data_IF_777620829688
#
_entry.id   IF_777620829688
#
_cell.length_a   1.000
_cell.length_b   1.000
_cell.length_c   1.000
_cell.angle_alpha   90.00
_cell.angle_beta   90.00
_cell.angle_gamma   90.00
#
_symmetry.space_group_name_H-M   'P 1'
#
loop_
_entity.id
_entity.type
_entity.pdbx_description
1 polymer ?
#
# COMPACT_ATOMS: atom_id res chain seq x y z
N UNK A 1 8.59 -16.02 15.44
CA UNK A 1 8.67 -16.58 13.97
C UNK A 1 8.30 -15.93 13.20
N UNK A 2 8.42 -15.48 11.93
CA UNK A 2 7.71 -14.75 10.80
C UNK A 2 6.79 -15.27 10.24
N UNK A 3 5.64 -14.57 10.22
CA UNK A 3 4.56 -15.04 9.68
C UNK A 3 5.13 -15.63 8.49
N UNK A 4 4.25 -16.61 7.79
CA UNK A 4 4.02 -17.06 6.36
C UNK A 4 3.83 -16.21 5.41
N UNK A 5 2.39 -15.70 6.12
CA UNK A 5 2.09 -14.73 5.67
C UNK A 5 2.54 -13.04 4.93
N UNK A 6 3.36 -12.51 6.09
CA UNK A 6 4.41 -11.70 5.83
C UNK A 6 5.88 -12.07 4.06
N UNK A 7 5.88 -12.94 4.40
CA UNK A 7 6.96 -13.76 3.39
C UNK A 7 5.90 -13.61 2.21
N UNK A 8 4.74 -14.28 1.95
CA UNK A 8 4.31 -14.45 0.32
C UNK A 8 4.30 -13.30 -0.10
N UNK A 9 3.96 -12.36 1.09
CA UNK A 9 3.41 -11.24 0.16
C UNK A 9 4.48 -10.01 0.21
N UNK A 10 5.60 -10.55 0.58
CA UNK A 10 6.57 -9.69 0.17
C UNK A 10 6.91 -10.54 -1.05
N UNK A 11 7.16 -11.63 -1.31
CA UNK A 11 7.55 -12.19 -2.48
C UNK A 11 6.69 -12.12 -3.57
N UNK A 12 5.35 -11.37 -3.50
CA UNK A 12 4.46 -11.09 -4.40
C UNK A 12 3.79 -9.77 -4.57
N UNK A 13 5.03 -8.43 -4.13
CA UNK A 13 4.19 -7.31 -4.23
C UNK A 13 4.14 -6.63 -5.50
N UNK A 14 5.37 -7.22 -6.34
CA UNK A 14 4.74 -6.60 -7.83
C UNK A 14 3.60 -7.13 -8.37
N UNK A 15 3.44 -8.46 -7.85
CA UNK A 15 1.45 -8.54 -8.84
C UNK A 15 0.84 -7.94 -7.95
N UNK A 16 0.77 -7.55 -6.23
CA UNK A 16 -0.42 -6.86 -5.92
C UNK A 16 -0.20 -5.92 -6.30
N UNK A 17 0.83 -4.98 -6.58
CA UNK A 17 1.41 -3.31 -7.09
C UNK A 17 0.19 -3.52 -8.34
N UNK A 18 0.84 -4.13 -9.15
CA UNK A 18 0.18 -4.15 -10.77
C UNK A 18 -1.26 -5.05 -10.54
N UNK A 19 -1.94 -5.88 -9.43
CA UNK A 19 -2.93 -5.45 -9.48
C UNK A 19 -4.28 -4.55 -9.03
N UNK A 20 -3.21 -3.59 -8.40
CA UNK A 20 -3.76 -2.48 -7.65
C UNK A 20 -3.61 -1.17 -8.75
N UNK A 21 -2.83 -1.45 -9.59
CA UNK A 21 -2.87 -0.46 -10.64
C UNK A 21 -4.06 -0.45 -11.62
N UNK A 22 -4.05 -1.53 -11.93
CA UNK A 22 -5.32 -1.91 -13.10
C UNK A 22 -6.66 -2.04 -12.28
N UNK A 23 -7.15 -2.36 -11.28
CA UNK A 23 -8.34 -2.27 -10.90
C UNK A 23 -8.40 -0.92 -9.85
N UNK A 24 -7.60 -0.69 -9.27
CA UNK A 24 -8.10 0.85 -8.14
C UNK A 24 -7.52 1.79 -8.43
N UNK A 25 -6.37 1.81 -9.40
CA UNK A 25 -5.88 2.92 -9.16
C UNK A 25 -6.45 3.75 -10.98
N UNK A 26 -6.57 3.15 -11.76
CA UNK A 26 -6.80 3.04 -12.68
C UNK A 26 -8.22 4.18 -12.71
N UNK A 27 -8.69 4.27 -12.12
CA UNK A 27 -9.81 4.71 -11.58
C UNK A 27 -9.84 5.85 -11.03
N UNK A 28 -8.48 6.22 -10.51
CA UNK A 28 -8.58 7.73 -9.70
C UNK A 28 -8.14 8.73 -10.61
N UNK A 29 -8.29 9.93 -10.03
CA UNK A 29 -8.09 11.08 -10.88
C UNK A 29 -6.59 11.61 -11.35
N UNK A 30 -6.54 11.22 -10.24
CA UNK A 30 -4.86 11.60 -10.50
C UNK A 30 -3.96 10.90 -11.90
N UNK A 31 -4.55 9.39 -12.34
CA UNK A 31 -4.61 8.73 -13.09
C UNK A 31 -4.89 9.16 -14.05
N UNK A 32 -6.42 9.85 -14.72
CA UNK A 32 -6.91 10.55 -16.07
C UNK A 32 -6.18 11.66 -16.15
N UNK A 33 -5.41 12.28 -15.26
CA UNK A 33 -5.35 13.44 -15.24
C UNK A 33 -3.52 13.38 -15.94
N UNK A 34 -3.08 12.08 -15.70
CA UNK A 34 -1.32 12.21 -15.43
C UNK A 34 -1.08 10.86 -16.18
N UNK A 35 -2.00 9.82 -16.52
CA UNK A 35 -1.52 8.51 -17.28
C UNK A 35 -0.65 9.07 -18.56
N UNK A 36 -0.93 10.17 -19.32
CA UNK A 36 -0.25 10.23 -20.34
C UNK A 36 1.52 10.86 -20.09
N UNK A 37 1.38 11.08 -19.50
CA UNK A 37 2.71 11.71 -18.81
C UNK A 37 4.19 11.04 -18.89
N UNK A 38 5.21 10.83 -19.93
CA UNK A 38 5.67 9.66 -19.47
C UNK A 38 6.74 9.64 -18.93
N UNK A 39 6.71 7.79 -18.51
CA UNK A 39 7.22 7.57 -16.83
C UNK A 39 6.29 8.41 -15.71
N UNK A 40 5.67 8.62 -16.10
CA UNK A 40 4.33 8.48 -14.18
C UNK A 40 3.86 7.36 -13.71
N UNK A 41 3.57 6.59 -14.79
CA UNK A 41 2.69 5.17 -14.30
C UNK A 41 4.03 4.50 -13.36
N UNK A 42 5.25 4.25 -14.30
CA UNK A 42 6.18 3.57 -13.62
C UNK A 42 6.92 4.08 -12.49
N UNK A 43 6.68 5.69 -11.94
CA UNK A 43 7.19 6.18 -11.16
C UNK A 43 6.25 5.80 -10.23
N UNK A 44 4.72 6.02 -9.96
CA UNK A 44 3.83 5.63 -9.29
C UNK A 44 3.55 4.08 -8.65
N UNK A 45 4.19 2.96 -10.25
CA UNK A 45 3.99 1.60 -9.44
C UNK A 45 5.53 1.82 -8.37
N UNK A 46 6.60 1.89 -8.79
CA UNK A 46 7.99 2.12 -8.04
C UNK A 46 7.48 2.37 -6.39
N UNK A 47 6.97 3.57 -6.48
CA UNK A 47 6.47 4.11 -5.20
C UNK A 47 5.67 3.46 -4.26
N UNK A 48 4.35 3.14 -4.93
CA UNK A 48 3.26 2.19 -4.02
C UNK A 48 4.21 0.66 -4.31
N UNK A 49 5.17 0.05 -4.72
CA UNK A 49 5.86 -1.04 -4.83
C UNK A 49 6.51 -0.71 -3.49
N UNK A 50 7.37 0.74 -3.28
CA UNK A 50 8.00 0.68 -2.35
C UNK A 50 7.73 1.05 -0.98
N UNK A 51 6.60 2.07 -0.94
CA UNK A 51 5.53 1.56 -0.02
C UNK A 51 5.34 0.49 0.94
N UNK A 52 4.45 -0.71 -0.06
CA UNK A 52 4.08 -2.18 0.28
C UNK A 52 5.09 -2.54 0.86
N UNK A 53 6.14 -2.34 0.46
CA UNK A 53 7.74 -3.41 0.73
C UNK A 53 8.14 -2.56 2.19
N UNK A 54 7.98 -1.25 2.65
CA UNK A 54 8.06 -0.66 4.19
C UNK A 54 7.16 -1.66 4.89
N UNK A 55 5.80 -1.11 4.65
CA UNK A 55 4.78 -1.53 5.50
C UNK A 55 4.85 -3.49 6.06
N UNK A 56 5.11 -4.50 4.65
CA UNK A 56 5.46 -5.49 4.90
C UNK A 56 6.68 -5.55 5.94
N UNK A 57 7.55 -5.33 5.93
CA UNK A 57 8.67 -5.49 5.99
C UNK A 57 8.82 -5.00 7.71
N UNK A 58 8.30 -3.93 8.01
CA UNK A 58 8.25 -3.32 9.27
C UNK A 58 7.00 -3.95 9.80
N UNK A 59 5.81 -4.11 9.52
CA UNK A 59 4.79 -4.95 10.40
C UNK A 59 5.53 -6.09 10.74
N UNK A 60 6.41 -6.74 9.91
CA UNK A 60 6.98 -7.92 10.99
C UNK A 60 8.04 -8.33 11.38
N UNK A 61 8.68 -7.13 11.72
CA UNK A 61 10.00 -7.07 11.98
C UNK A 61 9.84 -6.12 13.14
N UNK A 62 8.57 -5.35 13.65
CA UNK A 62 8.73 -4.72 14.59
C UNK A 62 9.44 -3.25 14.65
N UNK A 63 9.91 -2.67 13.20
CA UNK A 63 10.73 -2.02 13.37
C UNK A 63 9.45 -0.47 13.02
N UNK A 64 9.80 0.97 13.38
CA UNK A 64 9.29 2.01 13.17
C UNK A 64 9.34 2.69 12.00
N UNK A 65 7.98 2.86 11.54
CA UNK A 65 7.75 3.30 9.99
C UNK A 65 8.37 4.49 9.92
N UNK A 66 9.19 4.79 9.01
CA UNK A 66 9.87 6.42 9.07
C UNK A 66 8.47 7.07 8.54
N UNK A 67 7.82 8.05 9.32
CA UNK A 67 6.68 8.47 8.51
C UNK A 67 7.26 9.84 7.70
N UNK A 68 8.26 10.24 7.87
CA UNK A 68 9.03 11.62 7.22
C UNK A 68 8.90 11.73 6.05
N UNK A 69 9.09 10.46 4.96
CA UNK A 69 8.95 9.62 3.72
C UNK A 69 7.28 9.79 3.32
N UNK A 70 6.82 9.03 4.18
CA UNK A 70 4.84 9.28 3.70
C UNK A 70 4.70 10.30 3.62
N UNK A 71 5.17 11.13 4.86
CA UNK A 71 4.44 12.64 4.73
C UNK A 71 5.01 13.37 3.49
N UNK A 72 6.58 13.48 2.86
CA UNK A 72 6.55 13.94 1.86
C UNK A 72 5.57 13.50 0.12
N UNK A 73 5.67 12.01 0.68
CA UNK A 73 4.71 11.89 -0.37
C UNK A 73 3.03 12.51 -0.48
N UNK A 74 2.43 12.62 0.77
CA UNK A 74 1.51 13.55 1.08
C UNK A 74 1.38 15.47 0.14
N UNK A 75 2.72 15.81 0.27
CA UNK A 75 3.48 16.84 0.10
C UNK A 75 3.23 16.85 -1.31
N UNK A 76 4.05 16.02 -1.84
CA UNK A 76 4.23 15.77 -3.50
C UNK A 76 3.00 15.67 -3.94
N UNK A 77 2.11 15.44 -3.59
CA UNK A 77 0.92 15.21 -4.37
C UNK A 77 0.00 16.61 -3.93
N UNK A 78 0.42 17.07 -2.86
CA UNK A 78 -0.33 18.56 -2.40
C UNK A 78 0.26 19.27 -3.53
N UNK A 79 1.36 19.72 -4.04
CA UNK A 79 1.82 20.52 -4.75
C UNK A 79 1.39 20.07 -6.26
N UNK A 80 1.04 18.49 -6.47
CA UNK A 80 0.89 18.24 -7.62
C UNK A 80 -0.74 18.23 -7.87
N UNK A 81 -1.70 19.11 -6.72
CA UNK A 81 -2.59 19.28 -6.92
C UNK A 81 -3.57 17.63 -7.00
N UNK A 82 -3.22 17.10 -6.49
CA UNK A 82 -3.93 15.71 -5.83
C UNK A 82 -4.59 15.99 -4.67
N UNK A 83 -5.84 15.25 -5.15
CA UNK A 83 -7.24 15.34 -3.85
C UNK A 83 -6.61 14.29 -3.24
N UNK A 84 -6.53 15.31 -1.34
CA UNK A 84 -6.51 14.79 -0.47
C UNK A 84 -6.83 13.34 -0.42
N UNK A 85 -8.29 13.29 -0.02
CA UNK A 85 -9.05 12.17 -0.12
C UNK A 85 -9.29 11.04 -0.83
N UNK A 86 -8.96 11.26 -2.63
CA UNK A 86 -8.50 10.17 -3.23
C UNK A 86 -7.28 9.31 -2.81
N UNK A 87 -6.13 10.69 -2.11
CA UNK A 87 -5.32 9.80 -2.40
C UNK A 87 -4.50 8.66 -1.06
N UNK A 88 -6.21 9.40 -0.05
CA UNK A 88 -6.36 8.34 0.88
C UNK A 88 -6.51 7.75 0.62
N UNK A 89 -8.28 7.01 -0.28
CA UNK A 89 -8.73 6.34 -1.09
C UNK A 89 -7.82 5.28 -1.41
N UNK A 90 -6.97 5.79 -2.66
CA UNK A 90 -5.96 5.14 -3.07
C UNK A 90 -5.38 4.11 -2.33
N UNK A 91 -4.78 4.58 -0.88
CA UNK A 91 -3.99 3.75 0.24
C UNK A 91 -5.03 3.24 0.31
N UNK A 92 -6.09 2.97 1.14
CA UNK A 92 -6.90 2.37 1.48
C UNK A 92 -7.13 1.01 0.68
N UNK A 93 -7.34 1.24 -0.95
CA UNK A 93 -7.25 0.22 -1.79
C UNK A 93 -6.20 -0.57 -2.18
N UNK A 94 -5.11 -0.02 -1.78
CA UNK A 94 -3.72 -1.34 -1.72
C UNK A 94 -4.20 -1.71 -0.59
N UNK A 95 -4.07 -1.75 0.54
CA UNK A 95 -4.73 -2.24 1.60
C UNK A 95 -5.70 -3.00 1.24
N UNK A 96 -6.65 -2.94 0.99
CA UNK A 96 -7.53 -3.74 0.95
C UNK A 96 -7.50 -5.05 -0.39
N UNK A 97 -6.46 -4.64 -1.32
CA UNK A 97 -6.10 -5.57 -2.59
C UNK A 97 -4.90 -6.54 -1.94
N UNK A 98 -4.24 -6.12 -1.19
CA UNK A 98 -3.39 -6.51 -0.26
C UNK A 98 -3.78 -8.12 0.25
N UNK A 99 -5.24 -7.86 1.30
CA UNK A 99 -5.45 -8.80 1.88
C UNK A 99 -6.29 -9.70 1.08
N UNK A 100 -7.39 -9.13 -0.11
CA UNK A 100 -7.83 -9.66 -1.00
C UNK A 100 -6.85 -10.76 -1.82
N UNK A 101 -5.66 -10.48 -2.12
CA UNK A 101 -4.67 -11.45 -2.65
C UNK A 101 -4.09 -12.56 -1.87
N UNK A 102 -4.06 -12.22 -0.54
CA UNK A 102 -3.59 -12.97 0.58
C UNK A 102 -4.75 -14.24 0.72
N UNK A 103 -5.74 -13.54 0.83
CA UNK A 103 -7.03 -14.58 1.14
C UNK A 103 -6.99 -15.42 -0.38
N UNK A 104 -7.14 -15.10 -1.44
CA UNK A 104 -7.19 -15.58 -2.57
C UNK A 104 -5.89 -16.84 -2.81
N UNK A 105 -4.72 -16.22 -2.03
CA UNK A 105 -3.68 -17.49 -2.23
C UNK A 105 -4.18 -18.54 -0.76
N UNK A 106 -4.73 -18.23 0.07
CA UNK A 106 -5.12 -18.87 0.94
C UNK A 106 -6.29 -19.79 0.33
N UNK A 107 -7.27 -19.54 -0.15
CA UNK A 107 -8.48 -19.98 -0.89
C UNK A 107 -8.16 -20.79 -1.69
N UNK A 108 -6.66 -20.73 -2.92
CA UNK A 108 -6.12 -21.56 -3.66
C UNK A 108 -5.16 -22.53 -2.91
N UNK A 109 -5.05 -22.67 -1.97
CA UNK A 109 -4.11 -23.25 -1.14
C UNK A 109 -2.20 -23.43 -1.22
N UNK A 110 -2.21 -22.14 -2.07
CA UNK A 110 -0.38 -21.52 -2.15
C UNK A 110 -0.04 -21.51 -1.08
N UNK A 111 -0.81 -21.25 0.49
CA UNK A 111 -0.36 -20.88 1.46
C UNK A 111 -1.59 -21.55 2.63
N UNK A 112 -1.03 -21.74 3.54
CA UNK A 112 -2.27 -22.47 4.62
C UNK A 112 -1.61 -21.90 6.11
N UNK A 113 -1.80 -21.09 6.11
CA UNK A 113 -1.57 -20.13 7.14
C UNK A 113 -2.59 -20.70 8.83
N UNK A 114 -2.51 -20.67 9.96
CA UNK A 114 -3.55 -20.81 10.70
C UNK A 114 -4.59 -19.75 10.28
N UNK A 115 -5.78 -19.64 11.78
CA UNK A 115 -6.38 -18.71 11.27
C UNK A 115 -6.12 -17.37 12.15
N UNK A 116 -5.23 -17.61 13.00
CA UNK A 116 -5.05 -16.88 14.56
C UNK A 116 -3.48 -15.81 13.58
N UNK A 117 -2.97 -16.72 12.57
CA UNK A 117 -1.92 -15.97 12.11
C UNK A 117 -2.73 -15.48 10.87
N UNK A 118 -3.46 -15.30 10.09
CA UNK A 118 -4.29 -14.96 9.38
C UNK A 118 -5.19 -13.43 9.79
N UNK A 119 -5.49 -13.95 11.22
CA UNK A 119 -6.52 -12.33 11.73
C UNK A 119 -5.26 -11.31 12.29
N UNK A 120 -3.84 -12.10 12.95
CA UNK A 120 -3.48 -11.56 13.13
C UNK A 120 -2.26 -10.42 12.36
N UNK A 121 -1.93 -10.92 10.94
CA UNK A 121 -1.56 -10.29 9.98
C UNK A 121 -2.47 -9.61 9.42
N UNK A 122 -4.26 -9.63 9.31
CA UNK A 122 -5.11 -8.45 9.08
C UNK A 122 -5.38 -7.55 9.41
N UNK A 123 -4.86 -7.87 11.37
CA UNK A 123 -4.88 -6.20 12.25
C UNK A 123 -3.72 -5.75 11.84
N UNK A 124 -2.79 -6.24 12.13
CA UNK A 124 -1.48 -5.83 11.77
C UNK A 124 -0.91 -4.61 10.81
N UNK A 125 -1.64 -5.39 9.61
CA UNK A 125 -1.78 -4.41 8.19
C UNK A 125 -2.15 -3.24 8.07
N UNK A 126 -3.83 -3.32 8.31
CA UNK A 126 -4.75 -2.10 8.38
C UNK A 126 -4.25 -1.29 9.64
N UNK A 127 -4.29 -1.92 10.83
CA UNK A 127 -2.94 -0.66 11.91
C UNK A 127 -2.11 0.64 11.25
N UNK A 128 -1.09 -0.46 10.53
CA UNK A 128 -0.17 0.09 9.74
C UNK A 128 -0.47 1.42 8.66
N UNK A 129 -1.51 0.68 7.93
CA UNK A 129 -1.89 1.56 6.98
C UNK A 129 -2.98 2.62 7.18
N UNK A 130 -3.54 2.57 8.50
CA UNK A 130 -3.99 3.19 9.45
C UNK A 130 -3.21 4.97 9.46
N UNK A 131 -2.12 4.59 10.32
CA UNK A 131 -1.23 5.38 10.68
C UNK A 131 -0.50 5.90 9.33
N UNK A 132 -0.19 5.44 7.98
CA UNK A 132 0.29 5.85 6.87
C UNK A 132 -0.80 6.62 6.32
N UNK A 133 -2.05 6.61 6.25
CA UNK A 133 -2.83 7.60 6.11
C UNK A 133 -2.84 8.43 6.63
N UNK A 134 -2.84 8.56 8.33
CA UNK A 134 -2.62 9.85 8.85
C UNK A 134 -1.35 11.01 9.09
N UNK A 135 -0.30 9.61 8.26
CA UNK A 135 1.06 10.43 7.61
C UNK A 135 0.80 11.33 6.73
N UNK A 136 0.46 10.42 5.78
CA UNK A 136 -0.34 11.27 4.07
C UNK A 136 -1.12 12.95 4.86
N UNK A 137 -2.36 12.51 5.80
CA UNK A 137 -2.76 14.01 6.16
C UNK A 137 -1.94 14.72 6.46
N UNK A 138 -1.36 14.37 7.52
CA UNK A 138 0.35 15.81 8.09
C UNK A 138 0.83 16.44 6.96
N UNK A 139 1.22 15.30 5.82
CA UNK A 139 2.17 15.87 4.67
C UNK A 139 1.13 17.16 3.85
N UNK A 140 -0.13 16.77 4.00
CA UNK A 140 -1.20 17.63 3.25
C UNK A 140 -1.22 19.09 3.95
N UNK A 141 -0.93 18.88 5.21
CA UNK A 141 -1.35 19.79 6.30
C UNK A 141 -0.13 20.84 6.28
N UNK A 142 1.39 20.51 6.04
CA UNK A 142 2.74 20.96 6.25
C UNK A 142 2.71 22.70 4.98
N UNK A 143 2.97 23.47 5.70
CA UNK A 143 2.99 24.38 5.48
C UNK A 143 4.23 24.96 4.27
#
# INVERSE_FOLDING_TARGET
MLSPLFAFAEDHIQAIVAQWMVTAYVQSEEYEKRKLIPGFLDEVEREATWLLRHILQQTQKGFAIDYRLVENIGEDRKEMGTSQSEFIRSCSDLCHILICYIQQAIDTQQIKPSQEDYQTFQRDVHTIFRQVCLHIEKGYESL
#
